data_IF_351267982867
#
_entry.id   IF_351267982867
#
_cell.length_a   1.000
_cell.length_b   1.000
_cell.length_c   1.000
_cell.angle_alpha   90.00
_cell.angle_beta   90.00
_cell.angle_gamma   90.00
#
_symmetry.space_group_name_H-M   'P 1'
#
loop_
_entity.id
_entity.type
_entity.pdbx_description
1 polymer ?
#
# COMPACT_ATOMS: atom_id res chain seq x y z
N UNK A 1 10.21 -16.15 -10.43
CA UNK A 1 9.58 -14.47 -9.98
C UNK A 1 8.20 -14.82 -11.38
N UNK A 2 7.04 -14.54 -10.65
CA UNK A 2 5.59 -14.64 -11.37
C UNK A 2 6.04 -13.60 -12.55
N UNK A 3 4.80 -13.86 -13.85
CA UNK A 3 4.48 -12.69 -14.95
C UNK A 3 4.14 -11.30 -14.51
N UNK A 4 3.36 -11.32 -13.43
CA UNK A 4 2.92 -10.01 -12.34
C UNK A 4 4.06 -9.59 -11.66
N UNK A 5 4.60 -10.21 -11.06
CA UNK A 5 5.73 -9.52 -10.74
C UNK A 5 6.81 -9.09 -11.37
N UNK A 6 6.72 -9.26 -12.51
CA UNK A 6 7.67 -9.04 -13.51
C UNK A 6 7.54 -7.87 -14.39
N UNK A 7 6.09 -7.93 -14.18
CA UNK A 7 5.69 -6.18 -14.83
C UNK A 7 6.10 -4.71 -13.78
N UNK A 8 6.00 -5.22 -12.73
CA UNK A 8 6.71 -4.49 -11.47
C UNK A 8 7.95 -4.07 -11.25
N UNK A 9 9.04 -5.27 -11.56
CA UNK A 9 10.03 -4.63 -11.44
C UNK A 9 10.98 -4.35 -12.62
N UNK A 10 10.60 -4.70 -13.42
CA UNK A 10 11.42 -4.69 -15.69
C UNK A 10 10.84 -3.02 -15.25
N UNK A 11 11.98 -2.38 -15.76
CA UNK A 11 12.12 -0.55 -16.12
C UNK A 11 11.13 0.11 -14.86
N UNK A 12 11.13 -0.11 -13.98
CA UNK A 12 10.32 0.35 -12.63
C UNK A 12 10.26 1.66 -12.27
N UNK A 13 8.86 2.67 -11.97
CA UNK A 13 9.29 3.42 -11.58
C UNK A 13 7.48 3.76 -11.57
N UNK A 14 7.76 5.41 -10.45
CA UNK A 14 6.36 5.23 -9.67
C UNK A 14 5.30 5.85 -10.79
N UNK A 15 5.45 6.74 -11.71
CA UNK A 15 4.77 6.98 -13.14
C UNK A 15 3.96 5.35 -13.34
N UNK A 16 4.45 4.24 -13.51
CA UNK A 16 4.01 3.32 -13.74
C UNK A 16 3.39 2.26 -13.21
N UNK A 17 4.10 2.03 -11.54
CA UNK A 17 3.67 1.20 -10.79
C UNK A 17 2.19 2.20 -10.05
N UNK A 18 2.11 3.33 -10.07
CA UNK A 18 0.97 3.93 -9.26
C UNK A 18 -0.16 3.89 -10.51
N UNK A 19 0.15 3.43 -12.01
CA UNK A 19 -1.17 3.08 -12.71
C UNK A 19 -1.35 1.56 -12.51
N UNK A 20 -0.01 0.88 -12.61
CA UNK A 20 -0.56 -0.56 -12.30
C UNK A 20 -0.88 -0.97 -11.10
N UNK A 21 -0.82 -0.66 -10.09
CA UNK A 21 -0.79 -1.53 -8.76
C UNK A 21 -2.26 -0.88 -8.05
N UNK A 22 -3.19 0.05 -8.68
CA UNK A 22 -4.16 0.80 -7.46
C UNK A 22 -5.46 0.26 -8.60
N UNK A 23 -5.21 0.54 -9.95
CA UNK A 23 -6.28 0.15 -11.39
C UNK A 23 -6.30 -1.15 -11.71
N UNK A 24 -4.96 -1.54 -12.01
CA UNK A 24 -4.89 -3.29 -13.16
C UNK A 24 -4.91 -4.15 -11.93
N UNK A 25 -3.77 -4.72 -11.06
CA UNK A 25 -3.41 -5.18 -10.42
C UNK A 25 -5.07 -5.19 -8.94
N UNK A 26 -5.24 -3.96 -8.30
CA UNK A 26 -6.36 -4.13 -8.06
C UNK A 26 -8.00 -4.15 -8.48
N UNK A 27 -7.97 -4.27 -9.61
CA UNK A 27 -9.31 -5.11 -10.00
C UNK A 27 -9.29 -6.36 -9.96
N UNK A 28 -7.83 -7.04 -10.50
CA UNK A 28 -7.63 -8.10 -10.71
C UNK A 28 -7.61 -8.89 -9.10
N UNK A 29 -7.24 -8.18 -8.39
CA UNK A 29 -7.23 -8.43 -6.92
C UNK A 29 -8.24 -8.60 -6.59
N UNK A 30 -9.58 -8.03 -6.55
CA UNK A 30 -10.77 -7.84 -6.48
C UNK A 30 -11.82 -8.86 -6.91
N UNK A 31 -11.60 -9.24 -8.11
CA UNK A 31 -12.23 -10.32 -8.30
C UNK A 31 -11.34 -11.86 -8.08
N UNK A 32 -10.62 -12.06 -7.32
CA UNK A 32 -9.98 -13.37 -7.35
C UNK A 32 -8.67 -12.98 -6.07
N UNK A 33 -9.48 -13.02 -5.14
CA UNK A 33 -9.15 -13.00 -3.96
C UNK A 33 -7.81 -13.78 -3.39
N UNK A 34 -7.93 -15.11 -3.94
CA UNK A 34 -6.63 -15.98 -4.16
C UNK A 34 -5.50 -15.50 -4.50
N UNK A 35 -5.64 -14.48 -5.43
CA UNK A 35 -4.30 -14.00 -5.83
C UNK A 35 -3.02 -13.02 -5.07
N UNK A 36 -4.66 -12.27 -4.00
CA UNK A 36 -3.96 -11.80 -3.12
C UNK A 36 -2.49 -12.10 -2.16
N UNK A 37 -2.98 -13.36 -1.78
CA UNK A 37 -2.12 -14.49 -0.61
C UNK A 37 -0.53 -14.83 -1.75
N UNK A 38 -1.13 -15.13 -2.61
CA UNK A 38 0.13 -15.41 -3.82
C UNK A 38 0.96 -14.46 -4.25
N UNK A 39 0.59 -13.38 -4.38
CA UNK A 39 1.15 -11.98 -4.79
C UNK A 39 1.32 -10.80 -4.06
N UNK A 40 0.19 -10.27 -3.60
CA UNK A 40 0.59 -9.24 -2.16
C UNK A 40 1.12 -9.61 -0.85
N UNK A 41 1.12 -10.48 -0.84
CA UNK A 41 1.48 -10.99 1.07
C UNK A 41 2.74 -11.43 0.48
N UNK A 42 3.22 -11.97 -0.67
CA UNK A 42 4.67 -12.00 -1.21
C UNK A 42 5.44 -11.16 -1.19
N UNK A 43 4.63 -9.98 -2.30
CA UNK A 43 5.26 -8.66 -2.46
C UNK A 43 6.00 -7.59 -1.06
N UNK A 44 4.73 -7.78 -0.46
CA UNK A 44 4.94 -6.88 1.23
C UNK A 44 6.31 -7.58 1.45
N UNK A 45 7.06 -8.94 1.51
CA UNK A 45 7.99 -9.38 2.03
C UNK A 45 9.46 -9.14 1.21
N UNK A 46 9.28 -8.74 0.07
CA UNK A 46 10.21 -8.73 -0.82
C UNK A 46 11.02 -7.75 -0.54
N UNK A 47 12.48 -7.64 -1.07
CA UNK A 47 13.71 -6.70 -0.88
C UNK A 47 13.26 -5.37 -2.01
N UNK A 48 12.67 -5.51 -3.11
CA UNK A 48 12.14 -4.78 -4.12
C UNK A 48 11.12 -3.56 -3.22
N UNK A 49 11.71 -2.62 -3.33
CA UNK A 49 10.85 -1.48 -3.09
C UNK A 49 9.58 -1.18 -4.32
N UNK A 50 9.51 -1.76 -5.12
CA UNK A 50 8.40 -1.58 -6.19
C UNK A 50 7.09 -2.58 -6.09
N UNK A 51 7.81 -3.70 -5.83
CA UNK A 51 7.00 -4.43 -5.01
C UNK A 51 6.32 -4.26 -3.70
N UNK A 52 6.73 -4.04 -2.70
CA UNK A 52 6.32 -3.45 -1.50
C UNK A 52 5.45 -2.34 -1.63
N UNK A 53 5.68 -1.43 -2.41
CA UNK A 53 4.86 0.11 -3.29
C UNK A 53 3.74 -0.50 -3.27
N UNK A 54 3.46 -1.54 -4.99
CA UNK A 54 2.54 -2.29 -5.21
C UNK A 54 1.39 -3.31 -4.11
N UNK A 55 2.30 -3.86 -3.21
CA UNK A 55 1.76 -4.50 -2.08
C UNK A 55 0.62 -3.28 -1.00
N UNK A 56 1.26 -2.29 -1.15
CA UNK A 56 0.77 -1.24 0.01
C UNK A 56 -0.67 -0.79 -0.90
N UNK A 57 -0.43 -0.46 -2.40
CA UNK A 57 -1.23 0.48 -2.90
C UNK A 57 -2.25 -0.17 -3.42
N UNK A 58 -2.10 -1.69 -4.11
CA UNK A 58 -3.03 -2.11 -4.87
C UNK A 58 -4.86 -2.03 -4.24
N UNK A 59 -4.75 -1.47 -2.99
CA UNK A 59 -6.35 -1.26 -2.29
C UNK A 59 -6.55 0.51 -2.27
N UNK A 60 -5.88 1.01 -3.27
CA UNK A 60 -5.85 2.47 -2.58
C UNK A 60 -7.17 3.18 -3.47
N UNK A 61 -8.09 2.66 -4.15
CA UNK A 61 -9.39 2.56 -4.36
C UNK A 61 -10.52 2.09 -4.13
N UNK A 62 -10.42 0.87 -2.98
CA UNK A 62 -11.24 0.14 -2.57
C UNK A 62 -12.41 0.62 -1.86
N UNK A 63 -12.04 1.86 -1.06
CA UNK A 63 -13.09 2.74 0.28
C UNK A 63 -13.27 0.95 0.82
N UNK A 64 -14.85 1.48 1.48
CA UNK A 64 -15.35 0.54 1.64
C UNK A 64 -15.07 -0.88 1.83
N UNK A 65 -14.64 -1.59 0.99
CA UNK A 65 -13.71 -2.89 0.78
C UNK A 65 -12.45 -3.16 0.83
N UNK A 66 -11.86 -2.08 1.02
CA UNK A 66 -10.86 -2.22 1.83
C UNK A 66 -10.30 -3.38 2.91
N UNK A 67 -9.60 -4.27 2.98
CA UNK A 67 -9.31 -5.07 4.02
C UNK A 67 -8.30 -4.30 4.73
N UNK A 68 -8.52 -3.66 5.45
CA UNK A 68 -8.04 -2.78 6.69
C UNK A 68 -7.12 -3.38 7.62
N UNK A 69 -7.45 -4.49 7.92
CA UNK A 69 -6.18 -5.25 8.82
C UNK A 69 -5.12 -5.92 7.95
N UNK A 70 -5.31 -6.81 6.99
CA UNK A 70 -4.31 -6.43 5.99
C UNK A 70 -3.42 -5.16 5.20
N UNK A 71 -3.88 -4.10 5.07
CA UNK A 71 -3.81 -2.85 4.85
C UNK A 71 -2.54 -2.49 6.01
N UNK A 72 -2.75 -2.34 7.12
CA UNK A 72 -2.55 -2.18 7.87
C UNK A 72 -1.30 -3.33 8.53
N UNK A 73 -1.70 -4.27 8.00
CA UNK A 73 -0.11 -5.20 8.36
C UNK A 73 0.65 -5.26 7.50
N UNK A 74 0.68 -4.45 6.15
CA UNK A 74 1.40 -4.49 5.54
C UNK A 74 2.25 -3.01 5.66
N UNK A 75 1.48 -1.80 6.71
CA UNK A 75 2.09 -0.73 6.77
C UNK A 75 3.31 -1.24 7.96
N UNK A 76 3.07 -1.92 9.07
CA UNK A 76 3.12 -2.38 9.71
C UNK A 76 4.97 -2.51 9.19
N UNK A 77 5.39 -3.94 8.38
CA UNK A 77 6.10 -4.29 8.22
C UNK A 77 6.79 -3.49 7.47
N UNK A 78 6.37 -2.62 6.76
CA UNK A 78 7.34 -1.34 6.18
C UNK A 78 7.31 -0.15 6.80
N UNK A 79 7.23 -0.26 8.24
CA UNK A 79 7.03 1.10 8.86
C UNK A 79 8.46 1.88 8.82
N UNK A 80 9.32 0.83 9.26
CA UNK A 80 10.89 1.40 9.45
C UNK A 80 11.82 1.47 8.22
N UNK A 81 10.72 1.56 7.07
CA UNK A 81 11.82 1.66 5.24
C UNK A 81 11.90 3.37 5.67
N UNK A 82 13.25 3.12 5.24
CA UNK A 82 14.00 4.36 4.77
C UNK A 82 13.69 4.61 3.22
N UNK A 83 13.20 3.86 2.84
CA UNK A 83 12.80 3.95 1.19
C UNK A 83 11.66 5.32 1.27
N UNK A 84 12.35 5.94 0.15
CA UNK A 84 10.99 7.22 -0.28
C UNK A 84 9.84 7.28 -0.63
N UNK A 85 9.60 6.11 -1.61
CA UNK A 85 8.74 5.84 -2.39
C UNK A 85 7.85 4.54 -1.60
N UNK A 86 8.30 3.89 -0.56
CA UNK A 86 7.77 3.22 0.42
C UNK A 86 7.16 3.90 1.03
N UNK A 87 7.74 5.10 1.82
CA UNK A 87 7.21 5.92 3.06
C UNK A 87 5.94 6.50 2.34
N UNK A 88 6.24 7.13 1.32
CA UNK A 88 5.21 7.57 0.44
C UNK A 88 3.79 7.14 -0.10
N UNK A 89 4.08 5.75 -0.47
CA UNK A 89 3.01 4.54 -0.37
C UNK A 89 2.23 4.52 0.72
N UNK A 90 2.98 4.01 1.76
CA UNK A 90 2.13 4.52 3.13
C UNK A 90 1.22 5.42 3.68
N UNK A 91 1.73 6.39 3.37
CA UNK A 91 0.74 8.29 3.53
C UNK A 91 0.53 8.06 2.69
N UNK A 92 0.54 7.74 1.47
CA UNK A 92 -0.95 7.64 0.33
C UNK A 92 -2.20 7.12 0.71
N UNK A 93 -1.62 5.55 1.05
CA UNK A 93 -2.67 4.56 1.08
C UNK A 93 -4.07 4.83 2.43
N UNK A 94 -2.65 5.69 3.36
CA UNK A 94 -3.88 5.83 4.61
C UNK A 94 -4.35 7.11 4.45
N UNK A 95 -4.01 8.15 3.73
CA UNK A 95 -4.68 9.75 3.21
C UNK A 95 -5.87 8.96 2.72
N UNK A 96 -5.72 8.25 1.51
CA UNK A 96 -6.85 7.76 0.65
C UNK A 96 -7.90 7.01 1.70
N UNK A 97 -7.50 5.69 2.68
CA UNK A 97 -8.40 5.38 3.34
C UNK A 97 -8.89 6.52 4.22
N UNK A 98 -8.53 7.40 4.83
CA UNK A 98 -9.17 8.17 5.80
C UNK A 98 -10.43 8.84 5.53
N UNK A 99 -10.38 8.82 3.94
CA UNK A 99 -11.44 9.14 3.16
C UNK A 99 -12.57 8.60 3.75
N UNK A 100 -12.98 6.82 3.69
CA UNK A 100 -13.26 5.86 4.14
C UNK A 100 -13.83 5.96 5.92
N UNK A 101 -12.34 5.68 6.14
CA UNK A 101 -12.39 5.05 7.81
C UNK A 101 -11.49 5.95 8.01
N UNK A 102 -11.97 7.64 8.73
CA UNK A 102 -11.15 8.73 9.09
C UNK A 102 -10.18 8.12 10.62
N UNK A 103 -11.18 7.72 11.45
CA UNK A 103 -10.90 7.53 12.71
C UNK A 103 -10.06 6.28 12.79
N UNK A 104 -10.41 5.03 12.34
CA UNK A 104 -9.33 4.01 12.31
C UNK A 104 -7.87 4.58 11.67
N UNK A 105 -7.67 5.42 10.78
CA UNK A 105 -6.46 6.25 10.36
C UNK A 105 -5.92 6.81 11.51
N UNK A 106 -6.36 7.48 11.95
CA UNK A 106 -6.20 8.51 13.07
C UNK A 106 -6.02 7.14 14.39
N UNK A 107 -6.48 6.09 14.92
CA UNK A 107 -6.02 6.02 15.85
C UNK A 107 -5.05 4.61 15.54
N UNK A 108 -4.54 4.15 13.92
CA UNK A 108 -3.87 3.44 13.97
C UNK A 108 -1.92 4.55 13.95
N UNK A 109 -2.57 5.46 13.15
CA UNK A 109 -1.12 6.40 12.89
C UNK A 109 -0.95 6.80 14.53
N UNK A 110 -1.89 6.58 15.73
CA UNK A 110 -1.04 7.42 16.69
C UNK A 110 -0.41 6.15 17.10
N UNK A 111 -1.08 5.01 17.18
CA UNK A 111 -0.93 3.69 18.31
C UNK A 111 0.41 3.34 17.45
N UNK A 112 0.95 3.41 16.22
CA UNK A 112 2.44 3.32 15.59
C UNK A 112 3.13 4.41 15.40
N UNK A 113 4.73 3.52 15.54
CA UNK A 113 5.84 4.45 15.29
C UNK A 113 6.17 4.39 13.66
N UNK A 114 5.52 5.36 13.17
CA UNK A 114 5.45 5.27 11.55
C UNK A 114 6.54 6.20 10.79
N UNK A 115 7.74 6.44 9.90
CA UNK A 115 8.42 7.44 9.62
C UNK A 115 7.64 8.90 9.49
N UNK A 116 7.92 9.94 10.06
CA UNK A 116 7.94 11.39 9.68
C UNK A 116 6.77 11.95 8.65
N UNK A 117 7.41 11.07 7.20
CA UNK A 117 6.74 11.79 5.99
C UNK A 117 5.34 11.18 6.12
N UNK A 118 5.43 9.62 6.31
CA UNK A 118 3.66 8.72 6.37
C UNK A 118 3.25 9.44 7.44
N UNK A 119 3.28 9.88 8.47
CA UNK A 119 2.60 10.14 9.20
C UNK A 119 2.22 11.47 8.70
N UNK A 120 2.84 12.26 8.34
CA UNK A 120 2.85 13.97 7.46
C UNK A 120 1.42 13.55 6.65
N UNK A 121 1.82 12.89 5.77
CA UNK A 121 0.74 12.40 4.56
C UNK A 121 -0.34 11.50 5.00
N UNK A 122 -0.46 11.00 5.66
CA UNK A 122 -1.68 10.22 6.31
C UNK A 122 -2.53 10.94 6.86
N UNK A 123 -2.22 12.14 7.49
CA UNK A 123 -2.79 12.85 8.33
C UNK A 123 -3.73 14.15 7.55
N UNK A 124 -3.11 14.72 6.77
CA UNK A 124 -3.07 15.74 5.58
C UNK A 124 -4.41 16.42 5.50
N UNK A 125 -5.76 15.70 5.42
CA UNK A 125 -7.06 15.79 5.60
C UNK A 125 -7.47 15.60 6.98
N UNK A 126 -6.60 15.23 7.85
CA UNK A 126 -7.64 14.34 9.08
C UNK A 126 -7.28 15.60 9.85
N UNK A 127 -8.30 17.19 10.17
CA UNK A 127 -7.93 18.13 10.92
C UNK A 127 -8.36 17.25 12.10
#
# INVERSE_FOLDING_TARGET
MSWLSSLIVKKSWWDTIDVLSPRIIGDMFSRNNELIDLFADQWIEDENIWLQRSAILYQLYYKDKTDEERLFRYIVRRADSKEFFVQKAIGWALRQYAKTRPESVRDFVASHDLKPLSKREALKHLK
#
